data_IF_298817374643
#
_entry.id   IF_298817374643
#
_cell.length_a   1.000
_cell.length_b   1.000
_cell.length_c   1.000
_cell.angle_alpha   90.00
_cell.angle_beta   90.00
_cell.angle_gamma   90.00
#
_symmetry.space_group_name_H-M   'P 1'
#
loop_
_entity.id
_entity.type
_entity.pdbx_description
1 polymer ?
#
# COMPACT_ATOMS: atom_id res chain seq x y z
N UNK A 1 -20.69 14.82 3.99
CA UNK A 1 -20.72 12.96 3.99
C UNK A 1 -19.59 12.94 4.27
N UNK A 2 -18.80 11.79 4.93
CA UNK A 2 -18.17 11.28 5.46
C UNK A 2 -17.14 10.35 4.49
N UNK A 3 -16.52 10.98 4.10
CA UNK A 3 -15.50 10.31 2.75
C UNK A 3 -15.47 8.89 3.20
N UNK A 4 -16.06 7.67 2.69
CA UNK A 4 -16.08 6.24 2.65
C UNK A 4 -14.17 5.76 2.52
N UNK A 5 -13.55 5.39 3.25
CA UNK A 5 -12.11 4.58 3.03
C UNK A 5 -12.10 3.62 1.43
N UNK A 6 -11.24 4.19 0.41
CA UNK A 6 -11.14 3.01 -0.99
C UNK A 6 -10.68 1.91 -0.43
N UNK A 7 -10.90 0.83 -0.84
CA UNK A 7 -10.51 -0.29 -0.61
C UNK A 7 -9.10 -0.79 -1.72
N UNK A 8 -8.43 -1.05 -1.21
CA UNK A 8 -6.83 -1.64 -2.00
C UNK A 8 -7.05 -2.88 -1.97
N UNK A 9 -7.50 -4.10 -2.78
CA UNK A 9 -7.09 -5.38 -2.82
C UNK A 9 -5.61 -5.37 -3.06
N UNK A 10 -4.49 -6.62 -2.05
CA UNK A 10 -3.35 -6.12 -2.86
C UNK A 10 -2.52 -7.44 -3.06
N UNK A 11 -1.68 -7.25 -4.35
CA UNK A 11 -0.85 -8.48 -4.95
C UNK A 11 0.63 -7.88 -4.74
N UNK A 12 1.02 -8.84 -4.15
CA UNK A 12 2.92 -8.92 -4.40
C UNK A 12 3.07 -9.89 -4.85
N UNK A 13 4.14 -9.29 -5.85
CA UNK A 13 4.64 -10.04 -6.74
C UNK A 13 5.96 -10.67 -6.60
N UNK A 14 6.35 -11.90 -6.73
CA UNK A 14 7.77 -12.35 -6.60
C UNK A 14 7.67 -13.50 -7.67
N UNK A 15 8.88 -13.83 -8.39
CA UNK A 15 9.29 -14.46 -9.77
C UNK A 15 8.14 -14.74 -10.51
N UNK A 16 6.97 -13.56 -10.82
CA UNK A 16 5.75 -13.70 -11.34
C UNK A 16 4.65 -13.49 -11.17
N UNK A 17 4.31 -14.42 -9.76
CA UNK A 17 3.54 -15.13 -8.57
C UNK A 17 2.94 -14.13 -8.34
N UNK A 18 1.89 -14.43 -7.55
CA UNK A 18 0.87 -13.75 -6.56
C UNK A 18 1.44 -14.73 -5.36
N UNK A 19 2.16 -14.05 -4.05
CA UNK A 19 2.48 -14.71 -2.76
C UNK A 19 2.21 -13.50 -2.22
N UNK A 20 2.74 -14.02 -0.45
CA UNK A 20 2.07 -13.13 0.52
C UNK A 20 2.97 -14.25 1.67
N UNK A 21 3.94 -12.61 2.11
CA UNK A 21 4.94 -12.67 2.92
C UNK A 21 4.06 -12.69 4.60
N UNK A 22 4.31 -13.32 5.75
CA UNK A 22 4.58 -13.34 6.99
C UNK A 22 4.98 -12.33 7.80
N UNK A 23 4.99 -10.86 7.69
CA UNK A 23 5.66 -9.65 8.44
C UNK A 23 7.03 -9.28 7.79
N UNK A 24 7.08 -9.62 6.33
CA UNK A 24 8.23 -9.43 5.39
C UNK A 24 9.25 -10.63 5.58
N UNK A 25 8.89 -11.59 6.00
CA UNK A 25 9.79 -12.83 5.80
C UNK A 25 9.83 -13.45 4.86
N UNK A 26 10.57 -13.45 3.74
CA UNK A 26 10.50 -14.27 3.18
C UNK A 26 11.10 -15.77 2.83
N UNK A 27 11.64 -16.57 4.36
CA UNK A 27 11.44 -17.76 4.23
C UNK A 27 9.77 -18.21 4.86
N UNK A 28 8.85 -17.13 4.79
CA UNK A 28 7.92 -17.60 5.04
C UNK A 28 6.53 -17.23 4.25
N UNK A 29 6.81 -17.28 3.28
CA UNK A 29 6.30 -17.14 1.61
C UNK A 29 4.93 -18.04 1.84
N UNK A 30 4.01 -17.57 1.34
CA UNK A 30 2.65 -18.55 0.72
C UNK A 30 2.35 -17.90 -1.06
N UNK A 31 2.56 -18.87 -1.80
CA UNK A 31 2.34 -18.64 -3.12
C UNK A 31 0.27 -19.05 -3.26
N UNK A 32 -0.39 -17.79 -3.86
CA UNK A 32 -1.56 -17.88 -4.13
C UNK A 32 -2.19 -18.27 -5.47
N UNK A 33 -0.92 -18.26 -6.47
CA UNK A 33 -1.45 -18.08 -8.21
C UNK A 33 -0.56 -17.42 -8.44
N UNK A 34 -0.46 -18.00 -10.02
CA UNK A 34 0.48 -17.95 -11.04
C UNK A 34 -0.32 -16.55 -12.24
N UNK A 35 -1.08 -16.27 -12.23
CA UNK A 35 -1.91 -15.16 -12.97
C UNK A 35 -2.19 -13.63 -12.14
N UNK A 36 -0.89 -13.10 -12.05
CA UNK A 36 -1.74 -11.83 -11.47
C UNK A 36 -2.48 -11.12 -12.49
N UNK A 37 -2.73 -11.09 -13.53
CA UNK A 37 -3.67 -10.44 -14.62
C UNK A 37 -4.82 -11.00 -14.13
N UNK A 38 -5.27 -12.42 -13.96
CA UNK A 38 -6.56 -13.28 -13.85
C UNK A 38 -7.16 -12.11 -12.35
N UNK A 39 -5.91 -12.33 -11.43
CA UNK A 39 -6.09 -12.23 -9.89
C UNK A 39 -6.81 -10.65 -9.29
N UNK A 40 -5.92 -9.98 -10.67
CA UNK A 40 -6.10 -8.16 -10.25
C UNK A 40 -7.89 -7.89 -10.99
N UNK A 41 -8.15 -8.55 -12.20
CA UNK A 41 -9.26 -8.69 -12.86
C UNK A 41 -10.62 -8.83 -11.92
N UNK A 42 -10.36 -10.18 -11.45
CA UNK A 42 -11.34 -10.29 -10.35
C UNK A 42 -11.52 -9.65 -8.95
N UNK A 43 -10.40 -8.80 -8.68
CA UNK A 43 -10.79 -7.71 -8.23
C UNK A 43 -11.33 -6.61 -8.63
N UNK A 44 -11.11 -5.96 -9.35
CA UNK A 44 -12.16 -5.39 -10.56
C UNK A 44 -13.58 -5.34 -10.25
N UNK A 45 -14.04 -7.08 -10.64
CA UNK A 45 -14.95 -7.67 -10.81
C UNK A 45 -15.88 -7.62 -9.38
N UNK A 46 -15.00 -7.70 -8.71
CA UNK A 46 -15.78 -7.45 -7.07
C UNK A 46 -16.07 -6.53 -7.13
N UNK A 47 -16.06 -5.57 -7.62
CA UNK A 47 -16.09 -3.67 -7.10
C UNK A 47 -15.16 -2.60 -6.71
N UNK A 48 -13.82 -3.42 -6.52
CA UNK A 48 -12.66 -2.69 -6.01
C UNK A 48 -12.45 -1.33 -6.88
N UNK A 49 -11.96 -0.23 -6.88
CA UNK A 49 -12.01 1.08 -7.20
C UNK A 49 -10.36 0.87 -7.17
N UNK A 50 -9.89 0.37 -6.76
CA UNK A 50 -8.21 0.18 -6.45
C UNK A 50 -7.82 -1.18 -6.26
N UNK A 51 -6.77 -1.38 -7.07
CA UNK A 51 -5.88 -2.35 -6.93
C UNK A 51 -3.89 -1.95 -6.03
N UNK A 52 -4.09 -2.20 -5.35
CA UNK A 52 -2.12 -1.91 -4.98
C UNK A 52 -1.34 -3.59 -4.95
N UNK A 53 0.28 -2.94 -5.94
CA UNK A 53 0.51 -3.67 -6.38
C UNK A 53 2.07 -3.51 -5.53
N UNK A 54 2.96 -4.66 -5.19
CA UNK A 54 4.24 -4.71 -4.73
C UNK A 54 5.19 -5.55 -5.40
N UNK A 55 5.90 -4.86 -6.05
CA UNK A 55 7.01 -5.60 -6.25
C UNK A 55 7.96 -6.02 -5.69
N UNK A 56 8.35 -7.50 -4.91
CA UNK A 56 8.85 -7.59 -3.85
C UNK A 56 10.67 -8.09 -4.17
N UNK A 57 10.47 -8.47 -5.41
CA UNK A 57 12.00 -8.84 -5.82
C UNK A 57 12.67 -7.69 -6.06
N UNK A 58 11.56 -6.24 -6.66
CA UNK A 58 12.33 -5.23 -7.28
C UNK A 58 12.91 -4.39 -5.44
N UNK A 59 11.80 -4.86 -5.06
CA UNK A 59 11.97 -4.05 -3.14
C UNK A 59 13.24 -4.55 -2.53
N UNK A 60 13.29 -5.76 -2.84
CA UNK A 60 14.98 -6.51 -1.89
C UNK A 60 15.68 -6.74 -2.33
N UNK A 61 15.76 -6.35 -3.90
CA UNK A 61 17.08 -6.38 -5.02
C UNK A 61 17.59 -5.21 -5.77
N UNK A 62 16.51 -4.42 -5.89
CA UNK A 62 16.83 -3.05 -6.29
C UNK A 62 16.79 -3.12 -7.72
N UNK A 63 15.96 -4.79 -8.14
CA UNK A 63 16.32 -5.14 -9.90
C UNK A 63 14.39 -5.56 -10.22
N UNK A 64 14.08 -4.24 -10.82
CA UNK A 64 12.36 -4.29 -11.34
C UNK A 64 11.84 -5.85 -12.38
N UNK A 65 12.55 -7.33 -11.79
CA UNK A 65 12.24 -8.23 -12.77
C UNK A 65 10.75 -8.61 -12.72
N UNK A 66 9.45 -8.10 -12.42
CA UNK A 66 7.90 -7.87 -12.10
C UNK A 66 7.56 -6.56 -12.86
N UNK A 67 8.33 -5.96 -13.20
CA UNK A 67 7.88 -4.64 -13.95
C UNK A 67 7.04 -4.96 -15.26
N UNK A 68 7.08 -5.89 -16.25
CA UNK A 68 6.67 -6.46 -17.25
C UNK A 68 4.78 -7.11 -17.30
N UNK A 69 5.34 -7.44 -15.46
CA UNK A 69 3.99 -8.16 -14.89
C UNK A 69 3.29 -6.53 -14.42
N UNK A 70 3.57 -6.03 -13.98
CA UNK A 70 3.13 -4.51 -13.44
C UNK A 70 2.46 -3.84 -14.57
N UNK A 71 2.50 -3.73 -15.62
CA UNK A 71 2.13 -3.37 -16.64
C UNK A 71 1.45 -4.06 -17.01
N UNK A 72 1.00 -5.31 -16.97
CA UNK A 72 0.27 -6.47 -17.99
C UNK A 72 -1.00 -5.70 -16.86
N UNK A 73 -0.54 -5.85 -15.37
CA UNK A 73 -2.35 -5.91 -14.57
C UNK A 73 -2.44 -4.11 -14.94
N UNK A 74 -1.57 -2.97 -15.07
CA UNK A 74 -2.36 -2.17 -15.38
C UNK A 74 -2.76 -1.76 -16.51
N UNK A 75 -2.38 -2.22 -17.63
CA UNK A 75 -3.14 -2.13 -19.02
C UNK A 75 -4.14 -3.18 -18.99
N UNK A 76 -4.64 -4.28 -18.02
CA UNK A 76 -5.88 -4.75 -18.21
C UNK A 76 -6.79 -4.48 -17.46
N UNK A 77 -6.69 -3.29 -16.89
CA UNK A 77 -7.91 -2.64 -15.44
C UNK A 77 -8.30 -1.52 -16.20
N UNK A 78 -9.67 -0.87 -15.89
CA UNK A 78 -9.67 0.56 -15.53
C UNK A 78 -10.08 1.14 -14.60
N UNK A 79 -9.83 0.86 -13.42
CA UNK A 79 -9.48 1.04 -12.17
C UNK A 79 -8.12 1.85 -11.55
N UNK A 80 -7.92 2.44 -10.34
CA UNK A 80 -6.89 2.64 -9.86
C UNK A 80 -5.58 1.67 -9.69
N UNK A 81 -4.72 2.24 -10.36
CA UNK A 81 -3.29 0.93 -9.93
C UNK A 81 -2.41 1.73 -9.22
N UNK A 82 -1.94 1.08 -7.63
CA UNK A 82 -1.23 1.54 -6.73
C UNK A 82 0.03 0.79 -7.02
N UNK A 83 1.31 1.21 -7.46
CA UNK A 83 2.10 0.32 -7.53
C UNK A 83 3.64 0.74 -6.40
N UNK A 84 4.46 -0.25 -6.08
CA UNK A 84 5.67 -0.02 -5.25
C UNK A 84 6.66 -1.33 -5.45
N UNK A 85 7.56 -1.30 -5.01
CA UNK A 85 9.04 -1.84 -4.70
C UNK A 85 9.78 -1.20 -5.89
N UNK A 86 10.88 -0.96 -5.94
CA UNK A 86 12.32 -0.88 -6.51
C UNK A 86 12.34 0.65 -7.13
N UNK A 87 11.73 1.91 -6.68
CA UNK A 87 11.27 2.73 -7.20
C UNK A 87 12.33 3.60 -6.43
N UNK A 88 13.61 3.94 -6.93
CA UNK A 88 14.92 4.52 -6.81
C UNK A 88 15.58 5.73 -7.80
N UNK A 89 14.70 5.85 -9.06
CA UNK A 89 14.77 7.06 -9.81
C UNK A 89 13.28 7.60 -10.05
N UNK A 90 13.45 8.93 -10.68
CA UNK A 90 12.46 9.47 -11.72
C UNK A 90 12.23 8.49 -12.77
N UNK A 91 13.11 7.85 -13.27
CA UNK A 91 12.96 6.94 -14.56
C UNK A 91 11.99 5.78 -13.89
N UNK A 92 12.39 5.15 -13.07
CA UNK A 92 11.63 4.12 -12.31
C UNK A 92 9.65 4.11 -12.38
N UNK A 93 9.83 5.23 -11.89
CA UNK A 93 8.55 6.72 -11.06
C UNK A 93 7.71 6.35 -12.85
N UNK A 94 8.78 6.95 -13.96
CA UNK A 94 8.20 7.03 -15.82
C UNK A 94 7.48 6.03 -15.71
N UNK A 95 8.37 4.92 -15.70
CA UNK A 95 7.81 3.89 -16.40
C UNK A 95 7.10 3.19 -15.79
N UNK A 96 6.81 3.36 -14.43
CA UNK A 96 5.72 2.72 -13.99
C UNK A 96 3.91 3.53 -14.37
N UNK A 97 4.39 5.33 -14.30
CA UNK A 97 2.87 5.57 -15.25
C UNK A 97 3.25 6.01 -16.55
N UNK A 98 3.90 4.96 -17.56
CA UNK A 98 4.05 5.17 -18.76
C UNK A 98 3.14 3.73 -19.03
N UNK A 99 2.95 2.76 -17.50
CA UNK A 99 2.65 1.42 -17.93
C UNK A 99 1.32 1.26 -17.43
N UNK A 100 1.04 2.73 -17.06
CA UNK A 100 -0.59 2.82 -16.63
C UNK A 100 -0.50 3.28 -15.10
N UNK A 101 0.33 3.00 -14.40
CA UNK A 101 0.03 2.64 -13.56
C UNK A 101 -0.23 4.15 -12.83
N UNK A 102 -1.18 4.59 -12.00
CA UNK A 102 -2.54 5.64 -11.48
C UNK A 102 -1.31 6.37 -10.17
N UNK A 103 -0.70 5.67 -9.31
CA UNK A 103 0.01 6.06 -8.08
C UNK A 103 0.98 5.39 -7.85
N UNK A 104 2.50 5.56 -7.52
CA UNK A 104 3.57 5.11 -7.21
C UNK A 104 4.03 5.27 -5.96
N UNK A 105 4.29 3.94 -4.95
CA UNK A 105 4.01 4.38 -3.90
C UNK A 105 6.26 3.92 -3.60
N UNK A 106 6.98 5.03 -2.87
CA UNK A 106 7.94 5.39 -2.55
C UNK A 106 8.23 4.68 -0.79
N UNK A 107 9.17 4.06 -0.67
CA UNK A 107 9.66 3.63 0.82
C UNK A 107 11.12 4.23 0.88
N UNK A 108 11.65 3.25 0.79
CA UNK A 108 13.27 3.39 1.40
C UNK A 108 13.83 4.57 0.26
N UNK A 109 13.49 4.82 -0.66
CA UNK A 109 13.99 5.80 -1.62
C UNK A 109 13.94 6.75 -1.01
N UNK A 110 12.74 6.99 -1.14
CA UNK A 110 12.13 8.46 -0.06
C UNK A 110 12.52 8.78 0.72
N UNK A 111 12.75 7.90 1.78
CA UNK A 111 13.77 8.42 2.82
C UNK A 111 15.07 8.31 3.26
N UNK A 112 15.31 7.52 2.16
CA UNK A 112 17.39 8.40 1.72
C UNK A 112 17.14 9.30 0.85
N UNK A 113 16.54 9.78 0.06
CA UNK A 113 16.59 10.78 -0.84
C UNK A 113 15.33 11.71 -1.04
N UNK A 114 15.14 12.51 -0.17
CA UNK A 114 13.78 13.33 -0.13
C UNK A 114 13.38 14.21 -1.07
N UNK A 115 13.85 14.93 -1.85
CA UNK A 115 13.89 15.15 -3.14
C UNK A 115 13.50 14.57 -4.35
N UNK A 116 13.68 13.48 -4.33
CA UNK A 116 13.14 12.28 -4.94
C UNK A 116 11.46 12.04 -5.08
N UNK A 117 11.04 12.26 -3.94
CA UNK A 117 9.64 12.57 -3.98
C UNK A 117 9.33 13.72 -4.93
N UNK A 118 9.45 15.20 -4.35
CA UNK A 118 9.33 15.94 -5.26
C UNK A 118 9.23 15.97 -6.74
N UNK A 119 10.98 15.15 -7.04
CA UNK A 119 11.21 15.06 -8.60
C UNK A 119 9.82 13.93 -9.09
N UNK A 120 9.27 12.96 -8.80
CA UNK A 120 8.44 12.18 -8.90
C UNK A 120 7.05 12.97 -9.19
N UNK A 121 6.56 13.85 -7.70
CA UNK A 121 5.44 14.36 -7.81
C UNK A 121 5.30 15.31 -8.60
N UNK A 122 6.54 15.27 -9.61
CA UNK A 122 5.78 16.79 -10.91
C UNK A 122 5.88 15.69 -11.85
N UNK A 123 5.81 14.51 -12.37
CA UNK A 123 5.39 13.88 -13.48
C UNK A 123 4.04 12.83 -12.92
N UNK A 124 3.66 12.42 -12.10
CA UNK A 124 2.76 12.10 -11.13
C UNK A 124 2.30 11.57 -10.48
N UNK A 125 1.28 11.09 -9.40
CA UNK A 125 1.11 11.16 -8.20
C UNK A 125 1.80 10.10 -7.77
N UNK A 126 1.89 10.62 -6.42
CA UNK A 126 3.28 9.58 -5.16
C UNK A 126 2.81 9.66 -4.33
N UNK A 127 3.06 8.12 -3.64
CA UNK A 127 2.54 7.86 -2.20
C UNK A 127 4.20 7.83 -1.37
N UNK A 128 3.82 7.90 -0.54
CA UNK A 128 5.01 7.63 0.84
C UNK A 128 4.99 6.40 1.30
N UNK A 129 5.61 4.87 1.37
CA UNK A 129 5.66 3.94 2.12
C UNK A 129 6.12 4.58 2.96
N UNK A 130 5.33 4.29 4.68
CA UNK A 130 5.86 4.26 5.84
C UNK A 130 5.93 3.15 6.64
N UNK A 131 6.63 2.13 6.62
CA UNK A 131 6.34 0.88 7.37
C UNK A 131 7.03 1.18 8.77
N UNK A 132 6.34 0.65 10.05
CA UNK A 132 6.74 1.38 10.91
C UNK A 132 6.71 0.34 12.05
N UNK A 133 8.03 -0.06 12.53
CA UNK A 133 8.18 -1.22 13.32
C UNK A 133 8.82 0.13 15.10
N UNK A 134 7.93 0.14 16.32
CA UNK A 134 7.52 0.32 17.23
C UNK A 134 7.70 1.97 16.80
N UNK A 135 7.96 2.95 16.88
CA UNK A 135 8.10 4.34 16.60
C UNK A 135 9.05 4.79 15.53
N UNK A 136 9.91 3.89 14.69
CA UNK A 136 10.40 4.47 13.60
C UNK A 136 10.17 3.61 12.11
N UNK A 137 10.68 4.32 11.49
CA UNK A 137 10.49 3.96 10.06
C UNK A 137 11.05 2.92 9.51
N UNK A 138 11.13 1.76 8.94
CA UNK A 138 12.00 0.67 8.72
C UNK A 138 12.21 0.83 6.73
N UNK A 139 13.85 0.42 6.80
CA UNK A 139 14.19 0.90 5.15
C UNK A 139 14.03 -0.72 4.84
N UNK A 140 14.87 -0.88 3.18
CA UNK A 140 15.38 -1.75 2.78
C UNK A 140 14.88 -3.17 2.85
N UNK A 141 13.22 -3.21 3.36
CA UNK A 141 12.54 -4.69 3.01
C UNK A 141 12.29 -5.31 4.64
N UNK A 142 12.33 -3.88 5.23
CA UNK A 142 12.56 -4.06 6.59
C UNK A 142 13.97 -4.67 7.22
N UNK A 143 14.39 -4.48 7.03
CA UNK A 143 15.45 -5.21 7.16
C UNK A 143 16.58 -4.24 8.15
N UNK A 144 16.08 -3.15 8.00
CA UNK A 144 17.14 -2.03 8.68
C UNK A 144 15.83 -0.47 9.02
N UNK A 145 16.25 0.01 10.49
CA UNK A 145 15.37 0.99 10.46
C UNK A 145 16.78 2.27 9.84
N UNK A 146 15.47 3.18 10.03
CA UNK A 146 16.09 4.60 9.34
C UNK A 146 16.78 5.59 10.54
N UNK A 147 16.45 5.45 11.53
CA UNK A 147 16.42 6.22 12.45
C UNK A 147 15.22 7.91 12.52
N UNK A 148 14.65 7.84 11.87
CA UNK A 148 13.09 8.40 11.36
C UNK A 148 11.96 8.17 12.06
N UNK A 149 11.72 8.98 13.05
CA UNK A 149 10.43 9.00 13.19
C UNK A 149 9.08 8.93 12.60
N UNK A 150 8.21 8.32 13.12
CA UNK A 150 6.95 8.26 12.35
C UNK A 150 6.46 9.90 11.55
N UNK A 151 6.33 10.36 12.99
CA UNK A 151 6.14 11.77 13.06
C UNK A 151 6.40 12.76 12.44
N UNK A 152 8.28 12.78 12.43
CA UNK A 152 9.09 13.20 11.55
C UNK A 152 8.80 13.16 10.30
N UNK A 153 8.62 12.04 10.23
CA UNK A 153 8.68 11.31 8.43
C UNK A 153 7.47 12.19 7.97
N UNK A 154 6.03 11.93 8.40
CA UNK A 154 4.51 12.61 8.11
C UNK A 154 4.82 14.20 8.00
N UNK A 155 5.74 15.09 8.82
CA UNK A 155 5.81 16.19 8.56
C UNK A 155 6.81 16.68 7.69
N UNK A 156 8.28 16.05 7.21
CA UNK A 156 8.92 16.04 6.48
C UNK A 156 8.57 15.85 4.64
N UNK A 157 7.82 14.74 5.00
CA UNK A 157 7.26 14.27 3.41
C UNK A 157 5.70 15.50 3.11
N UNK A 158 4.68 15.72 3.95
CA UNK A 158 3.94 16.57 3.87
C UNK A 158 4.52 17.35 2.79
N UNK A 159 5.30 18.64 2.68
CA UNK A 159 5.68 19.53 1.72
C UNK A 159 6.29 18.98 0.57
N UNK A 160 6.66 17.95 0.23
CA UNK A 160 6.85 17.26 -1.10
C UNK A 160 6.24 17.22 -2.23
N UNK A 161 5.03 16.99 -2.33
CA UNK A 161 4.30 16.94 -3.48
C UNK A 161 3.91 15.13 -2.97
N UNK A 162 3.43 14.98 -1.55
CA UNK A 162 2.85 13.68 -1.31
C UNK A 162 1.75 13.74 -1.48
N UNK A 163 0.45 12.66 -2.39
CA UNK A 163 -0.65 12.42 -2.35
C UNK A 163 -1.22 11.75 -1.09
N UNK A 164 -0.05 10.98 -0.96
CA UNK A 164 -0.81 9.91 0.39
C UNK A 164 0.07 9.70 0.88
N UNK A 165 -0.09 9.21 2.22
CA UNK A 165 1.14 8.03 3.10
C UNK A 165 0.09 6.50 3.15
N UNK A 166 0.78 5.59 2.70
CA UNK A 166 0.80 3.98 3.22
C UNK A 166 1.44 4.15 4.43
N UNK A 167 0.55 3.75 5.67
CA UNK A 167 1.23 3.38 6.80
C UNK A 167 1.05 2.00 7.29
N UNK A 168 2.10 1.44 7.00
CA UNK A 168 2.13 -0.17 8.10
C UNK A 168 2.44 -0.54 9.05
N UNK A 169 1.94 -0.79 9.84
CA UNK A 169 2.72 -1.46 11.28
C UNK A 169 2.87 -2.93 11.14
N UNK A 170 4.15 -2.85 10.87
CA UNK A 170 5.01 -4.24 10.34
C UNK A 170 4.48 -5.62 11.18
N UNK A 171 4.58 -4.83 12.92
CA UNK A 171 3.98 -6.35 14.01
C UNK A 171 2.75 -6.83 13.66
N UNK A 172 1.72 -6.10 12.55
CA UNK A 172 0.79 -6.31 12.35
C UNK A 172 0.12 -7.09 10.95
N UNK A 173 1.22 -6.85 10.23
CA UNK A 173 1.43 -6.88 8.37
C UNK A 173 1.46 -8.58 8.31
N UNK A 174 0.21 -8.95 7.64
CA UNK A 174 -0.04 -10.39 7.27
C UNK A 174 -0.61 -11.18 8.46
N UNK A 175 -0.43 -10.75 9.75
CA UNK A 175 -1.00 -11.74 11.14
C UNK A 175 -2.68 -11.80 11.13
N UNK A 176 -3.33 -11.52 10.15
CA UNK A 176 -4.79 -11.40 10.54
C UNK A 176 -5.19 -10.89 11.98
N UNK A 177 -4.46 -10.17 12.84
CA UNK A 177 -4.25 -9.90 14.38
C UNK A 177 -5.32 -8.59 14.85
N UNK A 178 -5.95 -8.05 13.94
CA UNK A 178 -6.56 -6.47 13.36
C UNK A 178 -5.57 -5.51 13.64
N UNK A 179 -5.89 -4.17 12.96
CA UNK A 179 -5.00 -2.81 12.26
C UNK A 179 -4.63 -2.83 13.98
N UNK A 180 -3.77 -1.19 13.49
CA UNK A 180 -3.11 -0.46 14.73
C UNK A 180 -4.12 0.54 14.78
N UNK A 181 -5.14 0.81 14.85
CA UNK A 181 -6.32 2.13 15.28
C UNK A 181 -5.82 3.34 16.05
N UNK A 182 -4.89 3.01 17.09
CA UNK A 182 -4.89 4.08 17.47
C UNK A 182 -3.14 4.91 16.97
N UNK A 183 -2.62 3.80 16.08
CA UNK A 183 -0.99 4.56 15.49
C UNK A 183 -2.05 5.57 14.31
N UNK A 184 -2.40 4.11 13.49
CA UNK A 184 -3.36 5.32 12.27
C UNK A 184 -4.48 6.44 12.91
N UNK A 185 -5.48 6.59 13.72
CA UNK A 185 -5.88 8.38 14.68
C UNK A 185 -4.65 8.54 14.75
N UNK A 186 -3.50 8.57 15.17
CA UNK A 186 -2.32 9.43 16.14
C UNK A 186 -1.94 10.29 14.42
N UNK A 187 -1.57 8.90 13.40
CA UNK A 187 -1.12 9.48 12.23
C UNK A 187 -2.11 10.48 11.63
N UNK A 188 -3.76 10.50 11.37
CA UNK A 188 -4.73 11.34 10.93
C UNK A 188 -4.48 12.60 11.74
N UNK A 189 -4.39 12.76 12.83
CA UNK A 189 -4.19 13.72 13.91
C UNK A 189 -2.97 14.75 13.78
N UNK A 190 -1.88 13.69 12.85
CA UNK A 190 -0.40 14.38 12.39
C UNK A 190 0.06 15.08 11.15
N UNK A 191 -1.05 15.11 10.70
CA UNK A 191 -0.44 14.92 9.07
C UNK A 191 -2.09 15.17 8.34
N UNK A 192 -1.96 16.55 7.45
CA UNK A 192 -3.04 17.25 6.33
C UNK A 192 -2.90 16.38 5.27
N UNK A 193 -2.27 15.21 5.00
CA UNK A 193 -2.10 14.20 4.00
C UNK A 193 -2.79 12.95 3.95
N UNK A 194 -3.64 12.52 2.89
CA UNK A 194 -4.57 11.55 2.86
C UNK A 194 -3.66 10.44 3.17
N UNK A 195 -4.36 9.26 4.21
CA UNK A 195 -3.67 8.12 5.16
C UNK A 195 -4.22 6.92 4.54
N UNK A 196 -3.86 5.99 3.96
CA UNK A 196 -4.00 4.29 3.37
C UNK A 196 -3.29 3.85 4.63
N UNK A 197 -4.59 2.83 5.37
CA UNK A 197 -4.10 2.09 6.42
C UNK A 197 -3.53 0.56 5.00
N UNK A 198 -2.30 0.07 6.24
CA UNK A 198 -2.16 -1.33 5.63
C UNK A 198 -1.56 -2.04 6.59
N UNK A 199 -2.29 -3.45 6.81
CA UNK A 199 -1.75 -4.52 7.68
C UNK A 199 -2.82 -4.65 9.00
N UNK A 200 -2.68 -6.03 9.05
CA UNK A 200 -3.76 -6.07 10.24
C UNK A 200 -4.66 -6.64 9.81
N UNK A 201 -5.99 -6.43 8.61
CA UNK A 201 -6.75 -6.53 8.75
C UNK A 201 -7.07 -8.16 8.58
N UNK A 202 -7.77 -8.97 9.60
CA UNK A 202 -8.18 -10.20 9.07
C UNK A 202 -9.72 -10.79 9.23
N UNK A 203 -10.71 -9.90 9.65
CA UNK A 203 -12.17 -9.66 9.80
C UNK A 203 -12.96 -8.44 8.87
N UNK A 204 -14.00 -9.01 8.72
CA UNK A 204 -14.86 -7.54 8.19
C UNK A 204 -15.41 -6.51 9.82
N UNK A 205 -15.05 -7.43 10.54
CA UNK A 205 -14.95 -5.66 11.62
C UNK A 205 -14.12 -5.09 11.68
N UNK A 206 -13.07 -5.88 11.80
CA UNK A 206 -11.26 -4.51 10.98
C UNK A 206 -12.00 -3.58 10.10
N UNK A 207 -13.00 -3.95 9.13
CA UNK A 207 -12.95 -2.97 8.19
C UNK A 207 -13.95 -1.92 8.77
N UNK A 208 -15.12 -2.00 9.58
CA UNK A 208 -15.80 -1.11 10.21
C UNK A 208 -15.36 -0.62 10.46
N UNK A 209 -14.46 -1.51 11.91
CA UNK A 209 -13.16 -0.19 12.71
C UNK A 209 -12.63 1.13 11.94
N UNK A 210 -11.50 0.25 10.62
CA UNK A 210 -10.91 1.23 9.94
C UNK A 210 -11.95 2.30 9.16
N UNK A 211 -13.26 2.11 9.11
CA UNK A 211 -14.41 3.09 7.96
C UNK A 211 -14.51 4.11 9.05
N UNK A 212 -15.02 3.50 10.45
CA UNK A 212 -15.61 4.42 11.49
C UNK A 212 -14.25 5.66 11.96
N UNK A 213 -12.65 5.19 12.20
CA UNK A 213 -12.04 5.92 12.11
C UNK A 213 -11.79 6.88 11.85
N UNK A 214 -12.61 8.21 12.80
CA UNK A 214 -12.09 9.34 12.60
C UNK A 214 -11.68 10.36 13.70
N UNK A 215 -10.58 11.28 13.15
CA UNK A 215 -9.66 12.01 13.85
C UNK A 215 -9.94 13.55 12.97
N UNK A 216 -10.85 15.04 14.10
CA UNK A 216 -11.00 15.94 14.12
C UNK A 216 -11.68 16.07 12.48
N UNK A 217 -12.58 14.90 12.35
CA UNK A 217 -13.34 15.40 10.68
C UNK A 217 -12.77 14.32 10.07
N UNK A 218 -11.46 13.62 10.01
CA UNK A 218 -10.62 13.47 9.31
C UNK A 218 -11.03 11.87 9.14
N UNK A 219 -11.02 11.02 8.01
CA UNK A 219 -11.23 9.72 7.59
C UNK A 219 -9.64 9.64 7.50
N UNK A 220 -9.82 7.66 7.07
CA UNK A 220 -9.08 7.27 6.09
C UNK A 220 -8.87 7.16 4.88
N UNK A 221 -8.05 7.16 3.93
CA UNK A 221 -8.33 8.19 2.21
C UNK A 221 -8.96 6.36 1.33
N UNK A 222 -8.16 5.21 2.32
CA UNK A 222 -7.85 3.54 1.75
C UNK A 222 -7.15 2.87 3.24
N UNK A 223 -7.73 1.59 2.75
CA UNK A 223 -7.58 0.69 3.39
C UNK A 223 -6.98 -0.38 2.61
N UNK A 224 -5.43 -0.74 2.72
CA UNK A 224 -5.23 -1.88 2.05
C UNK A 224 -5.52 -3.39 2.91
N UNK A 225 -6.15 -4.32 1.77
CA UNK A 225 -6.42 -5.89 2.06
C UNK A 225 -5.58 -6.74 1.45
N UNK A 226 -4.73 -7.38 2.60
CA UNK A 226 -3.78 -8.30 1.75
C UNK A 226 -4.64 -10.19 1.95
N UNK A 227 -3.84 -10.59 3.06
CA UNK A 227 -3.63 -11.55 3.51
C UNK A 227 -5.30 -12.74 3.43
N UNK A 228 -6.26 -11.38 4.10
CA UNK A 228 -7.21 -11.88 4.23
C UNK A 228 -8.34 -11.80 3.25
N UNK A 229 -7.83 -11.76 1.64
CA UNK A 229 -9.05 -12.01 1.05
C UNK A 229 -8.21 -13.03 0.70
N UNK A 230 -7.15 -13.57 0.11
CA UNK A 230 -6.59 -14.89 0.17
C UNK A 230 -7.04 -16.48 0.82
N UNK A 231 -7.70 -15.93 1.89
CA UNK A 231 -7.46 -16.67 3.17
C UNK A 231 -8.94 -16.75 3.23
N UNK A 232 -9.85 -16.06 2.52
CA UNK A 232 -11.78 -16.00 2.19
C UNK A 232 -12.00 -15.63 4.01
N UNK A 233 -11.22 -15.30 4.73
CA UNK A 233 -11.72 -14.48 5.61
C UNK A 233 -12.73 -13.04 5.51
N UNK A 234 -12.13 -12.48 4.62
CA UNK A 234 -12.82 -11.09 4.34
C UNK A 234 -13.41 -11.70 2.29
N UNK A 235 -14.61 -11.59 2.63
CA UNK A 235 -15.04 -11.24 0.95
C UNK A 235 -15.06 -9.77 0.11
N UNK A 236 -14.16 -9.29 -0.96
CA UNK A 236 -14.14 -7.88 -1.31
C UNK A 236 -15.58 -7.46 -1.70
N UNK A 237 -16.13 -8.30 -2.47
CA UNK A 237 -17.37 -7.82 -3.36
C UNK A 237 -18.74 -7.32 -2.04
N UNK A 238 -18.73 -8.18 -0.76
CA UNK A 238 -19.32 -7.72 0.34
C UNK A 238 -18.88 -6.45 1.23
N UNK A 239 -17.47 -6.31 1.25
CA UNK A 239 -16.90 -5.30 1.99
C UNK A 239 -16.79 -3.99 0.98
N UNK A 240 -17.03 -4.02 0.03
CA UNK A 240 -16.97 -3.15 -1.31
C UNK A 240 -18.47 -2.55 -1.53
N UNK A 241 -19.52 -3.61 -1.18
CA UNK A 241 -21.02 -2.88 -0.97
C UNK A 241 -21.34 -2.52 0.54
N UNK A 242 -21.17 -3.19 1.34
CA UNK A 242 -20.97 -2.60 2.47
C UNK A 242 -20.28 -0.93 3.06
N UNK A 243 -19.41 -0.67 2.41
CA UNK A 243 -18.80 0.50 2.50
C UNK A 243 -19.03 1.25 1.76
N UNK A 244 -19.89 1.13 0.54
CA UNK A 244 -20.28 2.09 -0.51
C UNK A 244 -21.95 2.46 -0.01
N UNK A 245 -22.49 1.89 0.77
CA UNK A 245 -23.67 2.21 1.46
C UNK A 245 -23.78 2.96 2.95
N UNK A 246 -22.71 3.43 3.05
CA UNK A 246 -22.54 4.24 4.11
C UNK A 246 -22.72 5.66 4.23
#
# INVERSE_FOLDING_TARGET
MSAVPALFPAIDLRDGCCVRLMQGDYDRETVYGDDPVAQARAFQEAGAAWVHIVDLDAARTGKPVNRPVVSAVAESLDIGVQAGGGVHTVDDARALFDAGVTRVVMGTAAIESPDLVTSVAAIGRVAVGLDVRGDEVAVRGWTATSGLGLYDALDRFSTLGTDAFVLTRIERDGTLGGPDLDGLGAALAATGINVVASGGVGSPSDLDDLADLEVDGRHLAGIIIGRALYEGTVDLATAVRKLGGR
#
